data_IF_118807428748
#
_entry.id   IF_118807428748
#
_cell.length_a   1.000
_cell.length_b   1.000
_cell.length_c   1.000
_cell.angle_alpha   90.00
_cell.angle_beta   90.00
_cell.angle_gamma   90.00
#
_symmetry.space_group_name_H-M   'P 1'
#
loop_
_entity.id
_entity.type
_entity.pdbx_description
1 polymer ?
#
# COMPACT_ATOMS: atom_id res chain seq x y z
N UNK A 1 16.52 -0.86 -4.64
CA UNK A 1 17.39 -0.02 -5.35
C UNK A 1 18.11 -0.52 -6.76
N UNK A 2 18.01 0.30 -7.98
CA UNK A 2 18.06 0.58 -8.71
C UNK A 2 19.27 1.23 -9.67
N UNK A 3 19.79 0.79 -10.54
CA UNK A 3 21.14 1.53 -11.28
C UNK A 3 20.49 1.47 -12.89
N UNK A 4 20.10 2.59 -13.90
CA UNK A 4 20.33 2.61 -14.75
C UNK A 4 21.35 2.60 -16.21
N UNK A 5 22.13 2.09 -16.66
CA UNK A 5 22.82 1.96 -17.74
C UNK A 5 22.59 2.52 -19.58
N UNK A 6 23.11 3.67 -19.65
CA UNK A 6 23.15 4.44 -20.83
C UNK A 6 24.17 4.01 -21.46
N UNK A 7 24.16 3.86 -23.26
CA UNK A 7 24.91 3.98 -24.09
C UNK A 7 24.60 4.74 -25.06
N UNK A 8 25.48 5.97 -25.84
CA UNK A 8 24.98 6.71 -26.37
C UNK A 8 23.08 7.32 -26.61
N UNK A 9 23.20 8.17 -25.12
CA UNK A 9 21.64 8.49 -24.75
C UNK A 9 20.72 7.88 -24.69
N UNK A 10 20.57 6.17 -25.22
CA UNK A 10 19.97 5.16 -25.30
C UNK A 10 19.87 4.01 -23.90
N UNK A 11 18.70 4.02 -23.16
CA UNK A 11 18.83 2.71 -22.08
C UNK A 11 19.17 1.38 -22.66
N UNK A 12 20.67 1.13 -21.95
CA UNK A 12 20.33 -0.38 -22.53
C UNK A 12 20.30 -1.33 -21.24
N UNK A 13 20.44 -1.51 -20.27
CA UNK A 13 19.94 -2.09 -18.75
C UNK A 13 19.39 -1.27 -17.68
N UNK A 14 18.40 -1.82 -17.31
CA UNK A 14 18.45 -1.38 -15.56
C UNK A 14 18.23 -2.33 -14.68
N UNK A 15 19.49 -2.44 -13.68
CA UNK A 15 20.36 -3.49 -12.90
C UNK A 15 19.28 -3.15 -11.49
N UNK A 16 18.81 -4.18 -11.31
CA UNK A 16 17.49 -4.36 -9.94
C UNK A 16 18.33 -5.02 -8.65
N UNK A 17 18.50 -3.97 -7.67
CA UNK A 17 19.28 -4.68 -6.50
C UNK A 17 18.67 -5.23 -5.24
N UNK A 18 18.46 -6.22 -4.65
CA UNK A 18 17.73 -6.67 -3.38
C UNK A 18 18.17 -5.61 -2.34
N UNK A 19 17.75 -5.88 -1.13
CA UNK A 19 17.91 -4.91 -0.31
C UNK A 19 18.95 -5.98 0.86
N UNK A 20 19.05 -6.68 0.66
CA UNK A 20 20.23 -7.94 1.06
C UNK A 20 21.48 -7.34 0.27
N UNK A 21 21.91 -6.28 -0.36
CA UNK A 21 22.79 -5.98 -0.91
C UNK A 21 23.53 -6.72 -2.11
N UNK A 22 22.80 -7.39 -2.68
CA UNK A 22 23.33 -8.19 -4.53
C UNK A 22 22.10 -7.87 -5.36
N UNK A 23 22.62 -8.21 -6.44
CA UNK A 23 21.40 -7.53 -7.84
C UNK A 23 20.90 -9.10 -8.29
N UNK A 24 19.73 -8.35 -7.69
CA UNK A 24 18.44 -9.62 -7.91
C UNK A 24 18.01 -10.05 -9.44
N UNK A 25 18.13 -8.93 -9.85
CA UNK A 25 18.08 -8.96 -11.48
C UNK A 25 18.43 -7.84 -12.14
N UNK A 26 18.51 -8.32 -13.92
CA UNK A 26 19.21 -7.12 -15.19
C UNK A 26 17.69 -6.99 -15.92
N UNK A 27 17.16 -6.06 -16.70
CA UNK A 27 16.27 -5.73 -17.49
C UNK A 27 17.42 -5.60 -19.05
N UNK A 28 17.13 -5.75 -19.90
CA UNK A 28 17.81 -5.11 -21.11
C UNK A 28 16.83 -4.67 -21.99
N UNK A 29 17.25 -3.74 -22.22
CA UNK A 29 16.53 -2.60 -23.15
C UNK A 29 17.15 -2.58 -25.19
N UNK A 30 16.02 -2.59 -25.75
CA UNK A 30 16.03 -2.77 -27.28
C UNK A 30 15.83 -1.48 -27.67
N UNK A 31 15.99 -0.52 -28.33
CA UNK A 31 15.55 0.61 -28.35
C UNK A 31 14.95 1.03 -27.57
N UNK A 32 15.04 1.44 -26.05
CA UNK A 32 13.85 1.75 -25.16
C UNK A 32 12.94 1.20 -24.80
N UNK A 33 12.53 -0.02 -25.53
CA UNK A 33 11.66 -1.01 -24.74
C UNK A 33 12.62 -2.36 -23.94
N UNK A 34 11.86 -2.72 -22.70
CA UNK A 34 12.57 -3.75 -22.23
C UNK A 34 12.39 -4.88 -22.93
N UNK A 35 12.81 -5.97 -22.98
CA UNK A 35 12.89 -6.97 -23.87
C UNK A 35 13.34 -8.45 -23.34
N UNK A 36 14.21 -8.67 -22.30
CA UNK A 36 14.53 -9.39 -21.33
C UNK A 36 14.52 -9.30 -20.11
N UNK A 37 14.36 -9.96 -19.18
CA UNK A 37 14.62 -10.13 -17.55
C UNK A 37 15.61 -11.32 -17.20
N UNK A 38 16.93 -11.05 -16.90
CA UNK A 38 17.89 -12.12 -16.75
C UNK A 38 17.55 -11.55 -14.39
N UNK A 39 16.77 -12.82 -13.97
CA UNK A 39 17.07 -13.09 -12.89
C UNK A 39 18.57 -13.90 -12.03
N UNK A 40 18.97 -13.44 -11.21
CA UNK A 40 20.40 -13.56 -10.48
C UNK A 40 19.95 -14.67 -9.21
N UNK A 41 21.25 -15.03 -8.91
CA UNK A 41 21.45 -15.71 -7.24
C UNK A 41 22.48 -14.92 -6.74
N UNK A 42 22.71 -15.07 -5.62
CA UNK A 42 23.91 -14.24 -4.87
C UNK A 42 25.05 -14.42 -5.16
N UNK A 43 25.27 -15.08 -6.12
CA UNK A 43 27.10 -15.33 -6.65
C UNK A 43 26.76 -14.95 -7.99
N UNK A 44 25.62 -14.13 -8.49
CA UNK A 44 25.42 -13.38 -9.86
C UNK A 44 25.58 -14.39 -11.11
N UNK A 45 24.71 -15.64 -10.93
CA UNK A 45 24.44 -16.87 -11.83
C UNK A 45 23.32 -16.85 -12.50
N UNK A 46 22.95 -16.77 -13.43
CA UNK A 46 21.86 -16.89 -14.04
C UNK A 46 21.03 -17.62 -13.84
N UNK A 47 19.74 -17.51 -13.57
CA UNK A 47 18.86 -18.66 -12.39
C UNK A 47 17.74 -18.62 -13.63
N UNK A 48 16.79 -17.60 -13.98
CA UNK A 48 15.95 -17.58 -14.57
C UNK A 48 16.06 -16.27 -15.62
N UNK A 49 15.74 -16.52 -17.38
CA UNK A 49 15.82 -15.57 -18.58
C UNK A 49 14.41 -15.66 -18.74
N UNK A 50 13.30 -14.61 -18.74
CA UNK A 50 12.00 -13.91 -18.97
C UNK A 50 12.29 -13.36 -20.26
N UNK A 51 11.93 -13.61 -21.27
CA UNK A 51 11.43 -13.05 -22.58
C UNK A 51 10.33 -11.95 -22.28
N UNK A 52 10.40 -10.55 -22.42
CA UNK A 52 9.72 -9.67 -21.91
C UNK A 52 8.56 -9.40 -23.47
N UNK A 53 8.56 -9.48 -24.59
CA UNK A 53 7.57 -9.44 -25.39
C UNK A 53 7.06 -10.40 -25.50
N UNK A 54 7.34 -12.00 -25.12
CA UNK A 54 6.53 -13.42 -25.23
C UNK A 54 6.05 -13.85 -24.22
N UNK A 55 6.36 -13.27 -22.67
CA UNK A 55 6.54 -13.92 -21.70
C UNK A 55 7.48 -14.55 -21.34
N UNK A 56 7.93 -15.77 -22.28
CA UNK A 56 8.77 -17.00 -22.15
C UNK A 56 9.82 -17.31 -21.37
N UNK A 57 9.61 -18.18 -20.13
CA UNK A 57 10.98 -18.20 -19.74
C UNK A 57 11.40 -19.95 -19.24
N UNK A 58 13.20 -19.07 -19.62
CA UNK A 58 14.12 -20.09 -19.86
C UNK A 58 14.73 -20.56 -17.99
N UNK A 59 15.26 -21.56 -17.96
CA UNK A 59 15.50 -21.92 -16.08
C UNK A 59 16.97 -22.18 -16.56
N UNK A 60 18.26 -21.37 -16.38
CA UNK A 60 19.59 -22.08 -16.76
C UNK A 60 19.79 -22.73 -15.07
N UNK A 61 21.18 -23.25 -15.24
CA UNK A 61 21.81 -23.51 -14.55
C UNK A 61 22.22 -22.44 -13.18
N UNK A 62 22.10 -23.06 -12.25
CA UNK A 62 22.14 -24.22 -11.24
C UNK A 62 20.30 -24.70 -10.73
N UNK A 63 19.27 -23.57 -11.28
CA UNK A 63 18.32 -24.37 -10.13
C UNK A 63 17.40 -24.99 -11.17
N UNK A 64 17.98 -25.98 -12.29
CA UNK A 64 17.19 -26.83 -13.40
C UNK A 64 16.85 -27.73 -12.36
N UNK A 65 17.59 -28.34 -11.41
CA UNK A 65 17.25 -30.04 -10.27
C UNK A 65 15.86 -28.98 -9.24
N UNK A 66 15.47 -28.13 -9.12
CA UNK A 66 14.37 -27.42 -8.99
C UNK A 66 13.50 -27.11 -9.00
N UNK A 67 13.33 -26.92 -10.61
CA UNK A 67 12.30 -26.79 -11.54
C UNK A 67 12.23 -28.08 -12.76
N UNK A 68 10.61 -28.25 -12.54
CA UNK A 68 10.50 -29.74 -13.87
C UNK A 68 10.57 -29.68 -15.05
N UNK A 69 10.64 -28.32 -15.73
CA UNK A 69 10.93 -27.92 -16.52
C UNK A 69 11.83 -26.94 -17.04
N UNK A 70 13.09 -27.20 -18.42
CA UNK A 70 13.80 -25.61 -18.82
C UNK A 70 13.33 -25.36 -19.21
N UNK A 71 12.20 -24.59 -19.81
CA UNK A 71 11.39 -23.90 -20.19
C UNK A 71 10.31 -23.88 -19.70
N UNK A 72 9.13 -22.26 -19.57
CA UNK A 72 7.63 -22.19 -19.38
C UNK A 72 7.20 -21.31 -19.94
N UNK A 73 6.17 -21.17 -20.54
CA UNK A 73 5.49 -20.57 -21.05
C UNK A 73 5.06 -18.88 -20.62
N UNK A 74 5.17 -18.91 -19.10
CA UNK A 74 5.46 -17.34 -18.52
C UNK A 74 6.03 -17.94 -17.09
N UNK A 75 5.88 -16.87 -16.26
CA UNK A 75 6.56 -16.74 -14.97
C UNK A 75 5.55 -17.12 -13.89
N UNK A 76 4.34 -17.71 -14.45
CA UNK A 76 3.06 -17.89 -13.77
C UNK A 76 3.24 -19.27 -13.73
N UNK A 77 3.23 -19.85 -14.63
CA UNK A 77 3.69 -21.41 -14.09
C UNK A 77 4.70 -21.56 -13.37
N UNK A 78 5.71 -20.93 -13.62
CA UNK A 78 6.82 -21.05 -12.60
C UNK A 78 6.47 -20.80 -11.31
N UNK A 79 5.82 -19.91 -10.97
CA UNK A 79 5.04 -19.48 -9.33
C UNK A 79 4.12 -20.94 -8.89
N UNK A 80 3.34 -21.27 -10.09
CA UNK A 80 2.04 -22.26 -9.86
C UNK A 80 2.91 -23.75 -9.24
N UNK A 81 4.07 -24.08 -9.79
CA UNK A 81 5.08 -25.01 -9.63
C UNK A 81 5.53 -24.98 -8.26
N UNK A 82 6.21 -23.73 -7.95
CA UNK A 82 7.16 -23.46 -6.62
C UNK A 82 5.63 -23.47 -5.52
N UNK A 83 5.00 -23.01 -5.44
CA UNK A 83 3.73 -22.88 -4.52
C UNK A 83 2.79 -24.46 -4.41
N UNK A 84 3.26 -25.47 -5.15
CA UNK A 84 2.47 -26.29 -5.60
C UNK A 84 3.91 -27.58 -4.85
N UNK A 85 5.22 -27.19 -5.00
CA UNK A 85 5.91 -28.27 -4.01
C UNK A 85 6.33 -27.97 -2.77
N UNK A 86 5.86 -26.36 -2.13
CA UNK A 86 6.00 -25.73 -0.94
C UNK A 86 4.27 -26.06 -0.44
N UNK A 87 3.49 -26.37 -0.94
CA UNK A 87 2.19 -27.00 -0.20
C UNK A 87 2.60 -28.53 -0.07
N UNK A 88 3.14 -29.40 -0.69
CA UNK A 88 3.44 -30.77 -0.77
C UNK A 88 4.80 -31.32 0.22
N UNK A 89 5.75 -30.06 0.35
CA UNK A 89 6.56 -30.74 1.11
C UNK A 89 6.43 -29.71 2.63
N UNK A 90 5.93 -29.20 2.60
CA UNK A 90 6.30 -28.29 3.95
C UNK A 90 4.75 -28.04 4.95
N UNK A 91 3.40 -28.42 3.87
CA UNK A 91 2.22 -27.83 4.53
C UNK A 91 1.81 -29.12 4.89
N UNK A 92 1.14 -29.14 6.23
CA UNK A 92 0.15 -30.01 7.12
C UNK A 92 -1.12 -29.80 7.53
N UNK A 93 -2.14 -31.04 7.61
CA UNK A 93 -3.57 -30.44 7.59
C UNK A 93 -3.99 -29.63 8.78
N UNK A 94 -2.79 -29.60 10.04
CA UNK A 94 -3.08 -28.76 11.12
C UNK A 94 -3.01 -27.35 10.91
N UNK A 95 -1.71 -26.52 9.67
CA UNK A 95 -1.82 -25.42 9.14
C UNK A 95 -2.70 -24.72 8.98
N UNK A 96 -2.62 -23.05 9.10
CA UNK A 96 -3.66 -22.59 8.59
C UNK A 96 -3.34 -21.20 7.94
N UNK A 97 -3.80 -20.98 7.03
CA UNK A 97 -3.55 -20.20 6.05
C UNK A 97 -4.10 -18.64 6.10
N UNK A 98 -4.09 -17.82 6.28
CA UNK A 98 -4.22 -16.05 5.97
C UNK A 98 -3.83 -15.75 4.53
N UNK A 99 -4.68 -15.53 3.34
CA UNK A 99 -4.10 -15.32 1.98
C UNK A 99 -4.50 -14.05 1.86
N UNK A 100 -3.97 -12.59 1.40
CA UNK A 100 -4.31 -11.51 0.88
C UNK A 100 -5.13 -11.42 -0.06
N UNK A 101 -6.54 -11.51 -0.06
CA UNK A 101 -7.27 -11.52 -1.59
C UNK A 101 -7.09 -10.31 -2.53
N UNK A 102 -6.40 -11.05 -3.58
CA UNK A 102 -6.62 -10.80 -5.17
C UNK A 102 -6.88 -11.30 -6.50
N UNK A 103 -7.84 -10.96 -6.86
CA UNK A 103 -8.18 -11.55 -8.63
C UNK A 103 -7.03 -12.21 -8.91
N UNK A 104 -5.85 -12.10 -8.70
CA UNK A 104 -4.95 -12.29 -9.99
C UNK A 104 -4.07 -13.80 -9.47
N UNK A 105 -4.39 -13.52 -7.80
CA UNK A 105 -3.90 -15.10 -7.32
C UNK A 105 -4.85 -15.95 -7.06
N UNK A 106 -6.23 -15.57 -6.39
CA UNK A 106 -6.78 -16.26 -5.08
C UNK A 106 -7.66 -17.56 -5.70
N UNK A 107 -7.29 -17.47 -7.16
CA UNK A 107 -7.38 -19.51 -7.94
C UNK A 107 -6.54 -20.15 -8.19
N UNK A 108 -5.28 -19.69 -7.90
CA UNK A 108 -4.13 -20.54 -7.65
C UNK A 108 -4.09 -20.78 -6.44
N UNK A 109 -4.32 -19.83 -5.27
CA UNK A 109 -4.24 -20.50 -3.84
C UNK A 109 -5.60 -21.18 -3.58
N UNK A 110 -6.39 -21.06 -4.04
CA UNK A 110 -7.54 -22.16 -3.42
C UNK A 110 -7.75 -23.23 -4.50
N UNK A 111 -6.81 -23.90 -5.10
CA UNK A 111 -6.50 -24.83 -6.26
C UNK A 111 -5.60 -25.81 -5.09
N UNK A 112 -4.55 -25.29 -4.26
CA UNK A 112 -3.76 -25.87 -3.50
C UNK A 112 -3.74 -26.27 -2.37
N UNK A 113 -4.51 -25.10 -1.66
CA UNK A 113 -4.72 -25.24 0.30
C UNK A 113 -6.00 -24.98 0.03
N UNK A 114 -6.52 -26.26 1.15
CA UNK A 114 -8.00 -26.66 1.95
C UNK A 114 -8.75 -25.59 2.30
N UNK A 115 -10.42 -25.66 1.63
CA UNK A 115 -11.46 -24.71 2.66
C UNK A 115 -11.24 -24.21 4.18
N UNK A 116 -10.64 -25.23 4.45
CA UNK A 116 -10.99 -25.21 6.31
C UNK A 116 -9.77 -24.63 6.97
N UNK A 117 -8.63 -24.69 5.98
CA UNK A 117 -7.33 -24.29 6.68
C UNK A 117 -7.55 -22.59 5.79
N UNK A 118 -7.53 -22.46 5.27
CA UNK A 118 -7.60 -21.21 4.09
C UNK A 118 -8.70 -19.95 4.92
N UNK A 119 -8.40 -18.57 5.11
CA UNK A 119 -8.88 -17.42 5.50
C UNK A 119 -8.31 -16.55 4.29
N UNK A 120 -8.98 -15.92 3.34
CA UNK A 120 -8.80 -14.70 3.23
C UNK A 120 -9.22 -13.37 3.68
N UNK A 121 -7.59 -12.67 3.32
CA UNK A 121 -8.10 -10.73 3.95
C UNK A 121 -8.52 -10.07 3.01
N UNK A 122 -9.22 -9.08 3.01
CA UNK A 122 -9.81 -7.96 2.04
C UNK A 122 -9.62 -6.65 2.86
N UNK A 123 -8.69 -6.13 2.19
CA UNK A 123 -7.95 -4.82 2.72
C UNK A 123 -8.38 -3.50 1.81
N UNK A 124 -9.43 -2.34 2.28
CA UNK A 124 -9.60 -1.15 1.49
C UNK A 124 -8.70 -0.89 0.77
N UNK A 125 -7.12 -0.46 0.75
CA UNK A 125 -6.55 -0.41 0.10
C UNK A 125 -5.98 -1.00 -0.97
N UNK A 126 -6.15 -1.91 -0.76
CA UNK A 126 -5.80 -3.25 -1.96
C UNK A 126 -7.12 -3.54 -2.95
N UNK A 127 -8.19 -3.83 -2.13
CA UNK A 127 -9.64 -3.73 -2.24
C UNK A 127 -10.69 -2.97 -2.42
N UNK A 128 -10.40 -1.78 -3.17
CA UNK A 128 -11.30 -0.26 -2.85
C UNK A 128 -12.54 -1.01 -3.24
N UNK A 129 -12.87 -2.02 -4.28
CA UNK A 129 -13.85 -2.35 -5.20
C UNK A 129 -14.27 -3.80 -4.29
N UNK A 130 -15.40 -3.78 -4.03
CA UNK A 130 -15.44 -5.49 -3.45
C UNK A 130 -16.78 -6.11 -4.43
N UNK A 131 -16.15 -6.88 -5.58
CA UNK A 131 -17.30 -7.40 -6.45
C UNK A 131 -17.77 -8.96 -6.22
N UNK A 132 -18.51 -9.24 -7.29
CA UNK A 132 -18.85 -10.76 -6.68
C UNK A 132 -18.10 -11.30 -7.36
N UNK A 133 -17.25 -11.11 -8.19
CA UNK A 133 -15.86 -12.15 -8.87
C UNK A 133 -14.78 -12.03 -7.55
N UNK A 134 -14.54 -10.95 -7.25
CA UNK A 134 -13.77 -11.06 -6.30
C UNK A 134 -13.87 -12.01 -5.07
N UNK A 135 -15.52 -11.88 -4.47
CA UNK A 135 -15.88 -12.36 -3.60
C UNK A 135 -15.74 -14.11 -4.07
N UNK A 136 -16.17 -15.03 -5.00
CA UNK A 136 -16.69 -15.84 -5.83
C UNK A 136 -15.18 -16.55 -5.96
N UNK A 137 -13.93 -15.81 -6.23
CA UNK A 137 -12.36 -16.23 -6.67
C UNK A 137 -11.83 -16.55 -5.34
N UNK A 138 -12.71 -16.35 -3.84
CA UNK A 138 -12.18 -16.81 -2.75
C UNK A 138 -12.64 -18.46 -2.15
N UNK A 139 -13.74 -19.02 -3.43
CA UNK A 139 -14.13 -19.90 -3.11
C UNK A 139 -13.21 -20.98 -3.45
N UNK A 140 -12.67 -22.50 -2.56
CA UNK A 140 -14.24 -23.16 -1.47
C UNK A 140 -13.64 -22.11 -0.01
N UNK A 141 -13.26 -21.20 0.33
CA UNK A 141 -12.61 -20.49 1.58
C UNK A 141 -13.92 -20.63 2.43
N UNK A 142 -13.93 -21.17 3.89
CA UNK A 142 -15.01 -20.70 4.68
C UNK A 142 -14.32 -19.80 5.73
N UNK A 143 -13.62 -18.76 5.55
CA UNK A 143 -13.74 -17.58 6.48
C UNK A 143 -13.07 -16.47 5.40
N UNK A 144 -13.48 -14.96 5.46
CA UNK A 144 -12.78 -14.11 5.34
C UNK A 144 -12.26 -13.07 6.88
N UNK A 145 -11.18 -12.26 6.59
CA UNK A 145 -11.08 -11.22 7.38
C UNK A 145 -11.23 -9.99 6.37
N UNK A 146 -11.76 -8.64 7.10
CA UNK A 146 -12.60 -7.57 6.51
C UNK A 146 -11.44 -6.56 7.48
N UNK A 147 -11.19 -5.33 7.05
CA UNK A 147 -10.56 -4.04 7.83
C UNK A 147 -11.78 -3.13 8.35
N UNK A 148 -12.87 -2.91 7.28
CA UNK A 148 -14.01 -1.44 7.63
C UNK A 148 -15.35 -2.32 8.08
N UNK A 149 -15.87 -1.80 8.32
CA UNK A 149 -17.56 -2.11 8.54
C UNK A 149 -18.42 -2.54 7.41
N UNK A 150 -18.00 -1.21 6.52
CA UNK A 150 -18.62 -1.09 5.63
C UNK A 150 -18.25 -2.46 4.45
N UNK A 151 -16.85 -3.00 4.25
CA UNK A 151 -16.51 -3.95 3.55
C UNK A 151 -17.54 -5.31 4.12
N UNK A 152 -17.11 -5.74 5.65
CA UNK A 152 -18.24 -6.49 6.02
C UNK A 152 -19.75 -7.06 5.48
N UNK A 153 -20.51 -5.58 5.30
CA UNK A 153 -21.77 -5.80 4.48
C UNK A 153 -21.74 -5.81 3.40
N UNK A 154 -20.68 -5.03 2.97
CA UNK A 154 -21.14 -5.58 1.32
C UNK A 154 -20.14 -7.12 1.18
N UNK A 155 -19.27 -6.99 1.57
CA UNK A 155 -19.26 -8.95 1.41
C UNK A 155 -20.29 -9.88 1.79
N UNK A 156 -20.87 -9.69 2.79
CA UNK A 156 -22.22 -10.54 3.53
C UNK A 156 -23.53 -10.32 2.32
N UNK A 157 -23.47 -8.70 2.02
CA UNK A 157 -24.46 -9.22 1.09
C UNK A 157 -23.94 -9.61 -0.23
N UNK A 158 -23.04 -9.63 -0.83
CA UNK A 158 -22.38 -10.59 -2.17
C UNK A 158 -22.53 -12.08 -1.81
N UNK A 159 -21.78 -12.67 -0.49
CA UNK A 159 -22.13 -13.81 -0.07
C UNK A 159 -23.43 -14.50 -0.03
N UNK A 160 -24.23 -13.77 0.47
CA UNK A 160 -25.57 -14.12 0.38
C UNK A 160 -26.27 -14.59 -0.78
N UNK A 161 -26.29 -13.35 -1.98
CA UNK A 161 -26.99 -13.49 -2.71
C UNK A 161 -26.32 -14.12 -3.81
N UNK A 162 -24.75 -14.84 -3.54
CA UNK A 162 -24.15 -15.81 -3.93
C UNK A 162 -24.52 -17.08 -3.36
N UNK A 163 -25.21 -17.75 -2.28
CA UNK A 163 -25.35 -18.66 -1.66
C UNK A 163 -23.59 -18.89 -1.34
N UNK A 164 -22.90 -18.22 -0.81
CA UNK A 164 -21.62 -18.29 -0.44
C UNK A 164 -21.45 -18.67 1.23
N UNK A 165 -21.22 -20.13 1.41
CA UNK A 165 -21.18 -19.98 3.04
C UNK A 165 -19.33 -19.42 3.55
N UNK A 166 -19.20 -18.63 3.85
CA UNK A 166 -18.08 -17.74 3.99
C UNK A 166 -18.27 -16.98 5.93
N UNK A 167 -17.67 -17.31 6.42
CA UNK A 167 -17.79 -16.49 7.67
C UNK A 167 -16.62 -15.61 7.75
N UNK A 168 -17.47 -14.40 7.50
CA UNK A 168 -16.88 -12.73 7.61
C UNK A 168 -16.70 -12.44 9.31
N UNK A 169 -15.40 -12.34 9.24
CA UNK A 169 -15.01 -11.95 10.69
C UNK A 169 -13.92 -10.18 9.98
N UNK A 170 -14.11 -9.19 11.33
CA UNK A 170 -13.71 -7.98 10.64
C UNK A 170 -12.75 -7.63 11.80
N UNK A 171 -11.40 -7.40 11.57
CA UNK A 171 -10.31 -6.83 11.96
C UNK A 171 -9.59 -5.45 11.93
N UNK A 172 -9.61 -4.81 12.28
CA UNK A 172 -9.34 -3.35 12.07
C UNK A 172 -7.66 -3.39 12.30
N UNK A 173 -6.71 -2.82 11.34
CA UNK A 173 -5.56 -2.97 10.94
C UNK A 173 -4.98 -1.55 12.12
N UNK A 174 -4.65 -1.74 13.02
CA UNK A 174 -3.72 -0.43 13.64
C UNK A 174 -2.68 -1.06 13.71
N UNK A 175 -2.18 -0.02 14.00
CA UNK A 175 -0.61 0.06 13.71
C UNK A 175 -0.24 0.06 14.84
N UNK A 176 0.50 -1.06 15.75
CA UNK A 176 1.24 -1.08 16.73
C UNK A 176 1.88 -0.16 16.93
N UNK A 177 2.82 0.22 16.30
CA UNK A 177 3.82 1.71 16.96
C UNK A 177 3.41 2.35 18.22
N UNK A 178 3.99 1.63 18.95
CA UNK A 178 4.00 3.18 20.29
C UNK A 178 4.51 4.34 19.70
N UNK A 179 3.58 4.98 19.33
CA UNK A 179 4.65 6.33 19.50
C UNK A 179 3.90 7.40 20.97
N UNK A 180 5.67 7.22 21.56
CA UNK A 180 5.10 8.18 22.87
C UNK A 180 4.10 9.43 22.66
N UNK A 181 3.34 9.64 23.65
CA UNK A 181 2.71 10.70 23.70
C UNK A 181 3.55 11.72 24.45
N UNK A 182 4.25 12.41 23.28
CA UNK A 182 5.11 13.68 23.67
C UNK A 182 4.32 14.95 24.09
N UNK A 183 2.42 14.87 23.40
CA UNK A 183 2.02 16.23 23.58
C UNK A 183 1.06 16.80 25.32
N UNK A 184 1.51 15.47 25.95
CA UNK A 184 1.58 15.48 27.45
C UNK A 184 2.38 16.48 28.01
N UNK A 185 3.75 16.55 27.36
CA UNK A 185 4.88 17.26 27.53
C UNK A 185 4.82 18.73 27.02
N UNK A 186 4.21 19.03 25.79
CA UNK A 186 4.01 20.13 25.20
C UNK A 186 3.22 21.40 25.98
N UNK A 187 3.77 22.78 26.54
CA UNK A 187 3.07 23.77 26.48
C UNK A 187 1.75 23.85 25.61
N UNK A 188 1.73 23.62 24.52
CA UNK A 188 1.05 23.96 23.11
C UNK A 188 0.21 22.69 22.61
N UNK A 189 -0.79 22.88 22.53
CA UNK A 189 -1.54 22.07 21.73
C UNK A 189 -1.88 22.44 20.26
N UNK A 190 -1.01 21.15 19.78
CA UNK A 190 -1.49 20.77 18.04
C UNK A 190 -2.37 20.18 17.59
N UNK A 191 -3.46 21.08 16.54
CA UNK A 191 -4.63 20.48 16.16
C UNK A 191 -4.08 20.18 14.55
N UNK A 192 -3.96 19.00 14.02
CA UNK A 192 -3.61 18.65 12.84
C UNK A 192 -4.79 18.52 12.32
N UNK A 193 -5.57 18.91 10.73
CA UNK A 193 -6.64 18.93 9.80
C UNK A 193 -5.86 18.58 8.77
N UNK A 194 -6.40 16.92 8.18
CA UNK A 194 -6.15 16.55 7.31
C UNK A 194 -7.13 16.64 6.41
N UNK A 195 -6.65 17.12 5.21
CA UNK A 195 -7.33 18.01 3.69
C UNK A 195 -7.64 16.92 2.73
N UNK A 196 -6.91 15.87 2.52
CA UNK A 196 -6.95 15.22 1.16
C UNK A 196 -8.22 14.41 1.51
N UNK A 197 -8.72 14.60 0.10
CA UNK A 197 -10.18 14.61 -0.63
C UNK A 197 -11.53 15.17 0.08
N UNK A 198 -10.94 16.34 0.62
CA UNK A 198 -11.90 17.43 0.82
C UNK A 198 -11.98 18.95 0.01
N UNK A 199 -13.45 19.05 -0.42
CA UNK A 199 -13.30 20.36 -1.52
C UNK A 199 -13.15 21.57 -0.94
N UNK A 200 -12.84 22.40 -1.45
CA UNK A 200 -12.68 23.95 -0.85
C UNK A 200 -13.95 24.23 0.01
N UNK A 201 -15.13 23.96 -0.36
CA UNK A 201 -16.27 24.51 0.04
C UNK A 201 -16.49 23.63 1.75
N UNK A 202 -15.95 22.69 2.05
CA UNK A 202 -15.49 22.10 3.16
C UNK A 202 -14.30 22.62 4.28
N UNK A 203 -13.52 22.44 3.38
CA UNK A 203 -11.76 23.01 3.90
C UNK A 203 -12.27 24.25 4.17
N UNK A 204 -12.38 25.46 3.26
CA UNK A 204 -12.63 27.48 4.15
C UNK A 204 -13.61 27.33 5.43
N UNK A 205 -14.54 27.30 5.35
CA UNK A 205 -15.41 26.98 6.77
C UNK A 205 -14.84 26.40 7.64
N UNK A 206 -13.98 25.27 8.10
CA UNK A 206 -13.75 24.60 9.03
C UNK A 206 -12.22 25.14 9.60
N UNK A 207 -11.41 25.90 8.74
CA UNK A 207 -10.45 27.05 8.67
C UNK A 207 -11.00 28.25 9.49
N UNK A 208 -12.16 28.49 9.02
CA UNK A 208 -12.43 29.45 9.57
C UNK A 208 -13.25 29.52 11.09
N UNK A 209 -13.89 27.83 11.19
CA UNK A 209 -13.67 27.34 12.58
C UNK A 209 -12.84 27.05 13.18
N UNK A 210 -11.64 26.69 13.10
CA UNK A 210 -10.34 26.47 13.68
C UNK A 210 -10.04 27.86 14.59
N UNK A 211 -9.90 28.54 13.04
CA UNK A 211 -9.61 30.16 13.82
C UNK A 211 -10.09 30.49 14.86
N UNK A 212 -11.71 30.91 14.54
CA UNK A 212 -12.66 31.08 16.04
C UNK A 212 -12.43 30.81 17.25
N UNK A 213 -11.74 29.41 16.71
CA UNK A 213 -11.65 28.66 17.99
C UNK A 213 -10.69 29.25 18.65
N UNK A 214 -9.31 29.65 18.21
CA UNK A 214 -7.59 29.37 18.88
C UNK A 214 -7.57 31.13 18.56
N UNK A 215 -8.68 31.74 18.37
CA UNK A 215 -7.99 33.20 18.13
C UNK A 215 -7.55 34.00 19.61
N UNK A 216 -8.41 33.53 20.47
CA UNK A 216 -8.50 33.68 21.92
C UNK A 216 -7.47 32.96 22.67
N UNK A 217 -6.44 31.97 22.36
CA UNK A 217 -5.35 31.20 22.81
C UNK A 217 -4.40 30.86 22.83
N UNK A 218 -3.30 31.18 23.36
CA UNK A 218 -1.79 31.39 22.86
C UNK A 218 -1.45 30.33 22.98
N UNK A 219 -1.16 29.49 23.40
CA UNK A 219 -0.72 28.02 23.07
C UNK A 219 -1.63 26.99 22.08
N UNK A 220 -2.43 27.27 21.18
CA UNK A 220 -2.52 26.40 20.13
C UNK A 220 -2.46 27.09 19.03
N UNK A 221 -1.86 25.77 18.27
CA UNK A 221 -1.50 25.76 16.93
C UNK A 221 -2.30 24.96 16.09
N UNK A 222 -2.80 25.25 14.74
CA UNK A 222 -3.32 24.31 13.61
C UNK A 222 -2.43 24.27 12.57
N UNK A 223 -2.00 22.52 12.44
CA UNK A 223 -1.24 22.57 11.16
C UNK A 223 -2.25 22.30 10.34
N UNK A 224 -2.65 22.04 8.86
CA UNK A 224 -2.73 22.06 7.77
C UNK A 224 -2.29 20.63 7.42
N UNK A 225 -2.83 19.16 7.08
CA UNK A 225 -2.03 18.50 6.55
C UNK A 225 -2.52 17.73 5.29
N UNK A 226 -1.67 17.39 4.31
CA UNK A 226 -2.20 16.87 2.80
C UNK A 226 -0.90 16.07 2.57
N UNK A 227 -1.08 14.40 1.85
CA UNK A 227 -0.43 13.63 1.46
C UNK A 227 0.05 13.75 0.42
N UNK A 228 -0.59 14.56 -0.49
CA UNK A 228 0.15 14.67 -2.09
C UNK A 228 1.41 15.75 -2.07
N UNK A 229 2.66 14.94 -2.07
CA UNK A 229 3.88 15.53 -1.99
C UNK A 229 3.90 16.02 -3.75
N UNK A 230 3.35 15.97 -4.80
CA UNK A 230 3.22 16.16 -6.29
C UNK A 230 2.66 17.77 -6.80
N UNK A 231 1.53 17.75 -6.07
CA UNK A 231 0.63 18.83 -6.00
C UNK A 231 1.41 20.24 -5.33
N UNK A 232 1.81 21.52 -5.63
CA UNK A 232 2.16 22.46 -5.12
C UNK A 232 0.61 23.04 -4.30
N UNK A 233 0.76 23.49 -3.21
CA UNK A 233 -0.03 23.88 -1.69
C UNK A 233 -0.56 24.77 -2.85
N UNK A 234 -2.28 24.65 -3.26
CA UNK A 234 -3.14 24.96 -3.37
C UNK A 234 -2.84 26.55 -3.49
N UNK A 235 -3.18 27.88 -4.51
CA UNK A 235 -2.78 29.21 -3.79
C UNK A 235 -3.86 29.88 -2.88
N UNK A 236 -5.09 29.40 -2.95
CA UNK A 236 -6.17 29.75 -2.16
C UNK A 236 -6.22 29.09 -1.03
N UNK A 237 -5.70 28.17 -0.60
CA UNK A 237 -4.79 27.38 0.60
C UNK A 237 -3.92 28.50 1.41
N UNK A 238 -3.30 28.45 1.07
CA UNK A 238 -1.53 29.42 0.86
C UNK A 238 -2.61 31.01 1.61
N UNK A 239 -3.06 31.02 0.24
CA UNK A 239 -3.49 33.17 1.00
C UNK A 239 -4.83 33.10 2.10
N UNK A 240 -5.65 32.14 2.56
CA UNK A 240 -6.69 31.62 3.58
C UNK A 240 -5.89 31.38 4.50
N UNK A 241 -4.34 30.68 4.67
CA UNK A 241 -4.00 30.57 6.07
C UNK A 241 -2.71 31.78 6.21
N UNK A 242 -2.40 32.57 4.69
CA UNK A 242 -2.06 33.82 5.52
C UNK A 242 -2.15 34.65 6.47
N UNK A 243 -3.64 35.07 5.73
CA UNK A 243 -4.61 36.11 6.15
C UNK A 243 -4.78 36.07 7.55
N UNK A 244 -5.22 34.30 7.72
CA UNK A 244 -5.40 33.92 9.52
C UNK A 244 -4.42 34.56 10.35
N UNK A 245 -3.04 33.94 9.89
CA UNK A 245 -1.96 34.08 10.10
C UNK A 245 -1.63 35.94 10.70
N UNK A 246 -2.14 36.52 9.89
CA UNK A 246 -1.72 38.17 9.90
C UNK A 246 -2.97 38.70 11.03
N UNK A 247 -4.13 38.24 10.65
CA UNK A 247 -4.59 38.58 11.87
C UNK A 247 -4.95 37.96 13.00
N UNK A 248 -4.39 36.55 13.00
CA UNK A 248 -3.80 36.19 14.59
C UNK A 248 -2.44 37.46 15.19
N UNK A 249 -1.59 37.06 14.60
CA UNK A 249 -0.46 38.10 14.90
C UNK A 249 -1.01 39.54 15.21
N UNK A 250 -1.74 39.94 14.56
CA UNK A 250 -2.45 41.63 14.89
C UNK A 250 -3.21 41.22 16.49
N UNK A 251 -4.06 40.73 16.34
CA UNK A 251 -4.90 40.48 17.71
C UNK A 251 -4.22 39.67 18.92
N UNK A 252 -2.95 39.13 19.11
CA UNK A 252 -2.15 38.65 19.76
C UNK A 252 -1.48 39.99 20.22
N UNK A 253 -0.78 40.85 18.87
CA UNK A 253 -0.24 41.71 19.73
C UNK A 253 -0.97 43.14 20.16
N UNK A 254 -2.36 43.21 19.89
CA UNK A 254 -2.94 44.38 20.94
C UNK A 254 -3.53 43.51 22.44
N UNK A 255 -3.82 42.36 22.51
CA UNK A 255 -3.74 41.80 23.89
C UNK A 255 -2.66 42.00 24.48
N UNK A 256 -1.31 41.94 23.82
CA UNK A 256 0.31 41.72 24.71
C UNK A 256 0.24 43.49 25.16
N UNK A 257 -0.08 44.82 24.61
CA UNK A 257 -0.49 45.97 24.95
C UNK A 257 -1.04 46.26 25.56
N UNK A 258 -2.44 45.97 25.08
CA UNK A 258 -3.48 45.95 26.43
C UNK A 258 -2.69 45.76 27.78
N UNK A 259 -2.39 44.37 27.60
CA UNK A 259 -2.10 44.00 29.02
C UNK A 259 -0.93 44.94 29.40
N UNK A 260 0.08 45.19 28.83
CA UNK A 260 1.10 45.92 29.54
C UNK A 260 0.42 47.12 29.94
N UNK A 261 -0.68 47.98 29.34
CA UNK A 261 -0.81 49.07 30.29
C UNK A 261 -1.55 48.99 31.30
N UNK A 262 -2.04 47.57 31.55
CA UNK A 262 -2.49 47.38 33.10
C UNK A 262 -2.03 46.96 34.18
N UNK A 263 -0.64 46.89 34.09
CA UNK A 263 0.26 46.67 34.63
C UNK A 263 1.33 47.62 35.28
#
# INVERSE_FOLDING_TARGET
LHIHEYENGLQQQKIIFDDRGFISSIIKYENDTEVEQTYLNVLGEKILTENLITGEVLVNNPVKDLLDHSKYLNMLEIIEEIVEKFYTDQITQSDDFIAASDGRHNQLITRYFEANQLCFSLFSNRNREITSHLIQSMQPAKSCLVDTKENERECRLIANNNSINMKMSRITPFDTEKIPNISSQLYDVHIGFWIDNLSRDVVEPVIDQLYSYIKNKENYRVTILMKDITSKTPKWLSDIVKEKNELYNEEQRTLSEEMADVL
#
